data_IF_169436933098
#
_entry.id   IF_169436933098
#
_cell.length_a   1.000
_cell.length_b   1.000
_cell.length_c   1.000
_cell.angle_alpha   90.00
_cell.angle_beta   90.00
_cell.angle_gamma   90.00
#
_symmetry.space_group_name_H-M   'P 1'
#
loop_
_entity.id
_entity.type
_entity.pdbx_description
1 polymer ?
#
# COMPACT_ATOMS: atom_id res chain seq x y z
N UNK A 1 2.28 2.78 -18.70
CA UNK A 1 0.99 2.69 -17.36
C UNK A 1 2.10 2.82 -15.96
N UNK A 2 1.56 3.00 -15.17
CA UNK A 2 2.29 3.34 -13.15
C UNK A 2 1.98 2.28 -12.48
N UNK A 3 2.80 1.61 -11.82
CA UNK A 3 2.31 1.45 -10.54
C UNK A 3 2.85 1.87 -9.31
N UNK A 4 2.10 2.03 -8.37
CA UNK A 4 2.03 2.24 -6.80
C UNK A 4 2.30 0.97 -5.94
N UNK A 5 2.96 1.49 -5.01
CA UNK A 5 3.34 0.45 -4.01
C UNK A 5 3.41 0.74 -2.74
N UNK A 6 2.31 0.65 -1.36
CA UNK A 6 2.33 0.54 -0.42
C UNK A 6 2.73 -0.47 0.68
N UNK A 7 4.31 -0.04 0.78
CA UNK A 7 5.21 -2.01 1.33
C UNK A 7 4.69 -1.37 2.77
N UNK A 8 3.82 -3.25 2.99
CA UNK A 8 4.20 -3.70 4.79
C UNK A 8 3.84 -5.23 4.71
N UNK A 9 4.61 -5.40 5.57
CA UNK A 9 4.88 -6.63 5.87
C UNK A 9 3.45 -7.97 6.20
N UNK A 10 2.06 -7.48 6.27
CA UNK A 10 1.47 -8.09 6.59
C UNK A 10 0.28 -8.14 4.91
N UNK A 11 -0.19 -6.74 4.24
CA UNK A 11 -0.44 -6.28 3.16
C UNK A 11 0.46 -5.58 2.47
N UNK A 12 0.53 -5.65 1.57
CA UNK A 12 1.32 -4.73 0.81
C UNK A 12 0.35 -4.32 -0.67
N UNK A 13 -0.50 -3.08 -0.54
CA UNK A 13 -1.40 -2.28 -1.01
C UNK A 13 -0.52 -2.23 -2.83
N UNK A 14 -1.44 -2.21 -3.89
CA UNK A 14 -1.04 -1.26 -4.96
C UNK A 14 -1.79 -1.01 -5.86
N UNK A 15 -1.36 -0.37 -6.71
CA UNK A 15 -2.41 0.58 -7.99
C UNK A 15 -1.97 0.37 -9.67
N UNK A 16 -2.24 0.20 -10.63
CA UNK A 16 -1.95 0.55 -11.26
C UNK A 16 -2.83 1.48 -11.79
N UNK A 17 -1.93 2.41 -12.64
CA UNK A 17 -2.44 3.61 -13.12
C UNK A 17 -1.95 3.78 -14.90
N UNK A 18 -3.28 4.71 -15.32
CA UNK A 18 -2.82 5.34 -16.95
C UNK A 18 -1.66 6.47 -16.23
N UNK A 19 -0.96 6.92 -17.62
CA UNK A 19 -0.14 7.88 -17.82
C UNK A 19 -1.53 9.12 -17.14
N UNK A 20 -2.33 9.02 -17.45
CA UNK A 20 -3.82 10.30 -17.28
C UNK A 20 -4.01 9.91 -15.86
N UNK A 21 -3.33 8.98 -15.31
CA UNK A 21 -4.35 8.70 -13.62
C UNK A 21 -5.32 7.83 -13.48
N UNK A 22 -6.06 7.60 -14.56
CA UNK A 22 -7.26 6.82 -14.18
C UNK A 22 -6.88 5.14 -13.78
N UNK A 23 -7.22 4.51 -12.87
CA UNK A 23 -7.14 3.56 -12.04
C UNK A 23 -7.66 2.65 -12.55
N UNK A 24 -6.33 1.17 -13.32
CA UNK A 24 -6.54 0.42 -13.94
C UNK A 24 -6.91 -0.68 -13.10
N UNK A 25 -6.43 -1.10 -12.05
CA UNK A 25 -6.36 -2.44 -11.16
C UNK A 25 -6.30 -1.24 -9.60
N UNK A 26 -6.43 -2.10 -8.86
CA UNK A 26 -6.15 -1.41 -7.65
C UNK A 26 -6.66 -2.48 -6.66
N UNK A 27 -5.90 -3.45 -5.71
CA UNK A 27 -5.78 -4.31 -5.27
C UNK A 27 -4.59 -4.53 -4.02
N UNK A 28 -4.77 -5.62 -3.23
CA UNK A 28 -3.60 -5.76 -2.10
C UNK A 28 -2.75 -7.44 -2.41
N UNK A 29 -1.69 -7.58 -2.00
CA UNK A 29 -0.90 -9.04 -2.05
C UNK A 29 -0.82 -9.19 -0.53
N UNK A 30 -1.41 -10.47 -0.05
CA UNK A 30 -1.90 -10.75 1.15
C UNK A 30 -0.39 -11.75 1.92
N UNK A 31 0.07 -10.99 2.78
CA UNK A 31 1.77 -11.32 2.92
C UNK A 31 1.53 -12.47 4.55
N UNK A 32 0.32 -12.34 5.63
CA UNK A 32 0.09 -12.70 6.83
C UNK A 32 0.39 -14.08 6.48
N UNK A 33 -0.06 -14.86 5.96
CA UNK A 33 0.04 -16.34 6.13
C UNK A 33 1.67 -16.95 6.28
N UNK A 34 2.98 -15.90 6.10
CA UNK A 34 4.31 -16.37 6.05
C UNK A 34 5.11 -15.44 7.54
N UNK A 35 5.88 -16.12 8.04
CA UNK A 35 6.44 -15.24 9.07
C UNK A 35 8.00 -14.73 8.44
N UNK A 36 8.57 -15.55 7.59
CA UNK A 36 10.02 -15.02 6.74
C UNK A 36 9.62 -14.10 6.03
N UNK A 37 10.56 -12.76 5.53
CA UNK A 37 10.84 -11.67 4.70
C UNK A 37 10.70 -12.48 3.19
N UNK A 38 11.84 -13.44 3.38
CA UNK A 38 12.32 -14.08 2.11
C UNK A 38 11.08 -14.84 1.31
N UNK A 39 10.16 -15.02 2.07
CA UNK A 39 9.18 -16.10 1.99
C UNK A 39 8.07 -15.06 1.51
N UNK A 40 7.92 -13.66 1.93
CA UNK A 40 7.33 -12.63 1.30
C UNK A 40 7.63 -12.25 0.62
N UNK A 41 8.59 -11.65 0.24
CA UNK A 41 9.48 -11.70 -1.46
C UNK A 41 8.86 -12.61 -2.41
N UNK A 42 9.14 -13.99 -2.52
CA UNK A 42 8.40 -14.76 -2.74
C UNK A 42 7.56 -14.53 -3.75
N UNK A 43 6.05 -14.32 -2.63
CA UNK A 43 4.56 -14.23 -2.66
C UNK A 43 4.34 -13.15 -3.68
N UNK A 44 5.41 -11.64 -3.39
CA UNK A 44 5.33 -10.62 -3.69
C UNK A 44 5.91 -10.59 -5.50
N UNK A 45 6.94 -11.03 -5.33
CA UNK A 45 7.61 -11.81 -6.54
C UNK A 45 6.85 -12.30 -7.78
N UNK A 46 5.83 -12.88 -7.07
CA UNK A 46 4.96 -13.95 -8.13
C UNK A 46 4.11 -13.16 -8.95
N UNK A 47 3.42 -12.07 -7.85
CA UNK A 47 2.45 -11.11 -8.18
C UNK A 47 2.89 -9.98 -8.76
N UNK A 48 4.97 -9.52 -8.81
CA UNK A 48 4.95 -8.55 -9.75
C UNK A 48 5.24 -9.22 -11.10
N UNK A 49 5.88 -10.37 -11.55
CA UNK A 49 5.72 -11.12 -12.49
C UNK A 49 4.37 -11.16 -13.47
N UNK A 50 2.78 -11.10 -12.48
CA UNK A 50 1.95 -11.25 -13.16
C UNK A 50 1.38 -10.03 -13.54
N UNK A 51 1.71 -9.07 -12.74
CA UNK A 51 1.27 -7.54 -12.95
C UNK A 51 1.99 -7.15 -14.55
N UNK A 52 3.23 -7.27 -14.41
CA UNK A 52 4.05 -7.20 -15.34
C UNK A 52 3.79 -7.81 -17.22
N UNK A 53 3.66 -9.42 -16.66
CA UNK A 53 2.32 -9.57 -17.78
C UNK A 53 1.35 -9.54 -18.34
N UNK A 54 0.61 -9.17 -17.35
CA UNK A 54 -0.96 -8.43 -17.83
C UNK A 54 -0.51 -7.34 -18.27
N UNK A 55 0.07 -6.21 -17.93
CA UNK A 55 0.33 -4.67 -18.58
C UNK A 55 2.01 -4.59 -18.88
N UNK A 56 1.59 -5.00 -19.94
CA UNK A 56 3.34 -5.14 -20.91
C UNK A 56 3.74 -3.16 -20.80
N UNK A 57 2.87 -2.50 -20.85
CA UNK A 57 3.16 -1.29 -21.04
C UNK A 57 3.35 -0.86 -19.50
N UNK A 58 3.50 -1.32 -18.78
CA UNK A 58 4.19 -0.59 -16.81
C UNK A 58 5.61 -0.63 -17.04
N UNK A 59 6.18 0.94 -17.19
CA UNK A 59 7.29 1.57 -17.34
C UNK A 59 7.71 2.11 -15.94
N UNK A 60 7.18 2.71 -15.13
CA UNK A 60 7.21 2.98 -13.93
C UNK A 60 6.56 2.67 -12.54
N UNK A 61 7.30 2.44 -11.91
CA UNK A 61 7.38 2.05 -10.49
C UNK A 61 7.73 2.86 -9.24
N UNK A 62 6.60 3.12 -8.60
CA UNK A 62 6.53 4.18 -7.66
C UNK A 62 6.42 3.48 -6.04
N UNK A 63 7.10 3.07 -4.70
CA UNK A 63 7.19 2.99 -3.69
C UNK A 63 7.73 3.71 -2.64
N UNK A 64 6.11 3.66 -1.55
CA UNK A 64 6.22 4.14 -0.40
C UNK A 64 7.80 4.34 0.51
N UNK A 65 8.20 5.15 0.64
CA UNK A 65 9.41 4.78 1.68
C UNK A 65 9.13 4.47 2.83
N UNK A 66 10.18 3.58 3.29
CA UNK A 66 9.96 3.17 4.38
C UNK A 66 10.34 4.28 5.63
N UNK A 67 9.51 4.42 6.40
CA UNK A 67 9.76 5.39 7.67
C UNK A 67 11.05 5.28 8.29
N UNK A 68 11.69 5.81 8.80
CA UNK A 68 13.34 5.99 9.20
C UNK A 68 13.48 6.80 10.78
N UNK A 69 11.82 7.10 11.19
CA UNK A 69 12.18 7.79 12.77
C UNK A 69 11.90 7.06 13.42
N UNK A 70 12.53 7.05 14.32
CA UNK A 70 12.55 6.06 15.81
C UNK A 70 11.96 7.28 16.80
N UNK A 71 10.85 6.95 17.54
CA UNK A 71 10.09 8.23 18.69
C UNK A 71 9.42 7.47 19.14
N UNK A 72 9.05 8.36 20.80
CA UNK A 72 7.68 7.58 21.61
C UNK A 72 6.11 7.35 21.16
N UNK A 73 5.75 6.32 21.20
CA UNK A 73 4.68 6.01 20.78
C UNK A 73 4.06 5.41 18.98
N UNK A 74 5.74 5.46 18.77
CA UNK A 74 5.58 4.70 17.49
C UNK A 74 6.07 3.17 17.34
N UNK A 75 5.71 2.56 16.25
CA UNK A 75 6.61 1.09 15.84
C UNK A 75 8.08 0.73 16.44
N UNK A 76 7.59 -0.83 17.35
CA UNK A 76 8.98 -0.76 18.25
C UNK A 76 10.30 -0.80 16.76
N UNK A 77 11.55 -0.86 16.96
CA UNK A 77 12.61 -1.23 16.20
C UNK A 77 12.77 -2.19 15.43
N UNK A 78 12.33 -3.12 15.95
CA UNK A 78 12.33 -4.69 15.35
C UNK A 78 11.28 -3.81 14.16
N UNK A 79 10.17 -3.63 14.22
CA UNK A 79 9.12 -3.77 13.36
C UNK A 79 9.55 -2.74 12.00
N UNK A 80 9.96 -1.54 12.93
CA UNK A 80 11.04 -0.41 11.88
C UNK A 80 12.08 -1.36 10.92
N UNK A 81 12.78 -2.39 11.57
CA UNK A 81 13.47 -2.67 10.78
C UNK A 81 13.32 -3.72 10.03
N UNK A 82 12.48 -4.34 10.15
CA UNK A 82 11.98 -5.55 9.31
C UNK A 82 10.97 -4.99 8.37
N UNK A 83 10.75 -3.76 8.24
CA UNK A 83 9.76 -3.17 7.41
C UNK A 83 10.71 -2.66 6.64
N UNK A 84 11.54 -2.09 7.06
CA UNK A 84 12.75 -1.31 5.95
C UNK A 84 13.64 -2.93 5.56
N UNK A 85 13.71 -3.92 5.89
CA UNK A 85 14.35 -4.84 5.26
C UNK A 85 13.70 -5.46 3.85
N UNK A 86 12.24 -5.94 4.01
CA UNK A 86 10.87 -5.83 3.12
C UNK A 86 11.67 -5.51 2.07
N UNK A 87 11.01 -3.59 2.59
CA UNK A 87 11.17 -2.84 1.40
C UNK A 87 12.10 -3.04 0.67
N UNK A 88 13.05 -2.92 1.15
CA UNK A 88 14.52 -3.31 -0.01
C UNK A 88 14.38 -4.64 -0.97
N UNK A 89 13.81 -5.45 -0.27
CA UNK A 89 13.90 -6.83 -1.22
C UNK A 89 12.74 -6.52 -1.91
N UNK A 90 11.71 -5.47 -2.21
CA UNK A 90 10.45 -5.32 -3.14
C UNK A 90 11.54 -4.25 -3.82
N UNK A 91 11.91 -3.64 -3.65
CA UNK A 91 13.09 -2.71 -4.54
C UNK A 91 13.44 -3.27 -5.29
N UNK A 92 14.14 -4.64 -5.24
CA UNK A 92 15.25 -5.19 -5.79
C UNK A 92 14.90 -5.97 -6.57
N UNK A 93 13.42 -6.78 -6.04
CA UNK A 93 12.39 -6.95 -6.88
C UNK A 93 11.76 -6.25 -8.41
N UNK A 94 11.25 -5.19 -8.32
CA UNK A 94 10.69 -4.52 -8.72
C UNK A 94 11.95 -3.19 -10.16
N UNK A 95 13.23 -3.57 -9.19
CA UNK A 95 14.41 -3.08 -10.19
C UNK A 95 14.44 -4.14 -11.48
N UNK A 96 14.69 -5.78 -10.70
CA UNK A 96 15.46 -6.67 -11.47
C UNK A 96 13.61 -7.43 -12.44
N UNK A 97 12.42 -6.67 -12.94
CA UNK A 97 11.64 -7.01 -13.42
C UNK A 97 11.59 -5.84 -14.01
N UNK A 98 11.43 -4.29 -13.71
CA UNK A 98 11.06 -3.41 -14.98
C UNK A 98 12.80 -3.16 -15.56
N UNK A 99 13.85 -3.57 -15.15
CA UNK A 99 14.95 -3.00 -15.43
C UNK A 99 15.17 -1.74 -15.46
N UNK A 100 14.93 -0.89 -14.31
CA UNK A 100 14.73 0.40 -14.06
C UNK A 100 14.54 0.01 -12.54
N UNK A 101 15.29 1.17 -11.86
CA UNK A 101 15.33 1.46 -9.75
C UNK A 101 14.03 2.33 -10.09
N UNK A 102 12.90 1.84 -9.06
CA UNK A 102 11.75 2.45 -8.26
C UNK A 102 12.63 3.23 -7.87
N UNK A 103 11.36 4.52 -8.32
CA UNK A 103 11.15 5.80 -7.40
C UNK A 103 10.60 5.89 -6.38
N UNK A 104 11.31 6.36 -4.69
CA UNK A 104 10.88 6.34 -3.80
C UNK A 104 10.17 7.39 -3.14
N UNK A 105 8.68 7.66 -3.06
CA UNK A 105 8.36 9.19 -2.09
C UNK A 105 8.25 8.80 -1.28
N UNK A 106 8.10 9.49 -0.62
CA UNK A 106 7.83 10.22 1.04
C UNK A 106 6.45 10.10 1.39
N UNK A 107 5.64 9.50 2.37
CA UNK A 107 4.26 10.02 2.45
C UNK A 107 3.93 11.47 2.48
N UNK A 108 4.18 12.23 2.78
CA UNK A 108 4.32 13.95 2.69
C UNK A 108 4.45 14.06 1.25
N UNK A 109 5.24 13.90 0.90
CA UNK A 109 5.33 14.34 -0.88
C UNK A 109 3.84 13.98 -1.88
N UNK A 110 3.99 12.54 -1.19
CA UNK A 110 2.71 11.77 -1.76
C UNK A 110 1.61 13.14 -1.87
N UNK A 111 1.25 12.89 -0.67
CA UNK A 111 -0.45 13.53 0.20
C UNK A 111 -0.10 15.05 -0.58
N UNK A 112 1.19 15.67 -1.06
CA UNK A 112 1.30 17.23 -0.77
C UNK A 112 0.88 17.05 -2.61
N UNK A 113 1.53 15.99 -3.19
CA UNK A 113 1.20 16.10 -5.09
C UNK A 113 -0.34 16.01 -5.03
N UNK A 114 -0.98 14.90 -4.24
CA UNK A 114 -2.44 14.82 -4.46
C UNK A 114 -3.06 16.13 -3.60
N UNK A 115 -2.85 16.76 -3.16
CA UNK A 115 -3.26 17.87 -2.57
C UNK A 115 -4.04 17.11 -1.36
N UNK A 116 -3.70 16.28 -0.76
CA UNK A 116 -4.86 15.54 0.63
C UNK A 116 -4.45 16.49 1.87
N UNK A 117 -4.97 17.32 2.57
CA UNK A 117 -4.71 18.11 3.67
C UNK A 117 -5.33 16.90 4.98
N UNK A 118 -4.44 16.34 5.55
CA UNK A 118 -4.31 15.83 6.76
C UNK A 118 -4.69 16.57 8.30
N UNK A 119 -5.75 16.54 9.10
CA UNK A 119 -5.21 17.09 10.61
C UNK A 119 -4.88 15.77 11.94
N UNK A 120 -4.30 15.98 13.08
CA UNK A 120 -3.93 15.17 14.08
C UNK A 120 -5.29 14.36 14.32
N UNK A 121 -5.07 13.49 14.76
CA UNK A 121 -6.19 12.52 15.48
C UNK A 121 -6.62 13.47 16.41
N UNK A 122 -5.84 13.85 17.48
CA UNK A 122 -6.21 14.69 18.41
C UNK A 122 -7.63 15.91 17.73
N UNK A 123 -7.04 16.46 16.95
CA UNK A 123 -8.15 17.52 16.19
C UNK A 123 -9.37 17.35 15.26
N UNK A 124 -9.33 16.07 14.68
CA UNK A 124 -9.96 15.50 13.71
C UNK A 124 -10.97 14.44 14.29
N UNK A 125 -10.46 14.12 15.38
CA UNK A 125 -10.96 12.73 15.63
C UNK A 125 -11.14 11.06 14.85
N UNK A 126 -10.34 11.52 13.89
CA UNK A 126 -9.64 10.54 12.85
C UNK A 126 -8.46 10.28 12.77
N UNK A 127 -8.34 8.65 12.49
CA UNK A 127 -6.89 8.52 12.55
C UNK A 127 -6.69 8.82 10.80
N UNK A 128 -5.18 9.44 10.67
CA UNK A 128 -4.52 10.32 9.09
C UNK A 128 -4.73 8.74 7.87
N UNK A 129 -4.90 7.64 8.70
CA UNK A 129 -5.14 6.51 7.49
C UNK A 129 -6.60 6.58 6.72
N UNK A 130 -7.77 6.87 7.81
CA UNK A 130 -9.13 7.11 7.62
C UNK A 130 -9.47 8.41 6.81
N UNK A 131 -8.13 9.70 6.86
CA UNK A 131 -8.83 10.54 6.26
C UNK A 131 -8.21 10.42 4.83
N UNK A 132 -6.92 9.86 4.70
CA UNK A 132 -6.79 9.22 3.80
C UNK A 132 -7.55 8.10 2.51
N UNK A 133 -8.21 7.43 2.94
CA UNK A 133 -8.89 6.78 2.79
C UNK A 133 -10.49 7.56 2.05
N UNK A 134 -10.60 8.21 2.98
CA UNK A 134 -11.93 8.74 2.75
C UNK A 134 -11.69 9.93 1.79
N UNK A 135 -10.44 10.96 1.22
CA UNK A 135 -10.08 11.59 0.67
C UNK A 135 -10.21 10.54 -0.93
N UNK A 136 -9.50 9.32 -0.94
CA UNK A 136 -9.25 8.82 -2.29
C UNK A 136 -10.80 8.46 -2.75
N UNK A 137 -11.54 7.55 -1.29
CA UNK A 137 -13.11 7.45 -1.85
C UNK A 137 -13.70 8.35 -2.78
N UNK A 138 -13.86 9.59 -1.90
CA UNK A 138 -14.68 10.50 -2.70
C UNK A 138 -14.22 10.74 -3.92
N UNK A 139 -12.94 10.59 -4.44
CA UNK A 139 -12.52 11.18 -5.89
C UNK A 139 -12.25 9.74 -6.79
N UNK A 140 -12.13 8.78 -6.32
CA UNK A 140 -12.11 7.55 -7.18
C UNK A 140 -13.53 6.84 -7.42
N UNK A 141 -14.46 7.27 -6.04
CA UNK A 141 -15.76 6.32 -6.31
C UNK A 141 -15.98 4.84 -7.02
N UNK A 142 -14.77 4.16 -5.89
CA UNK A 142 -14.43 3.02 -6.26
C UNK A 142 -15.23 1.98 -5.31
N UNK A 143 -15.47 0.52 -6.05
CA UNK A 143 -16.36 -0.35 -5.17
C UNK A 143 -15.43 -0.99 -4.57
N UNK A 144 -14.99 -0.62 -3.11
CA UNK A 144 -14.11 -1.08 -2.33
C UNK A 144 -14.79 -2.51 -2.03
N UNK A 145 -13.87 -3.59 -1.51
CA UNK A 145 -14.07 -4.90 -1.53
C UNK A 145 -14.97 -4.70 0.19
N UNK A 146 -15.55 -5.65 0.71
CA UNK A 146 -16.07 -5.67 1.78
C UNK A 146 -16.13 -7.08 2.11
N UNK A 147 -16.05 -7.41 3.18
CA UNK A 147 -16.79 -8.57 4.01
C UNK A 147 -17.85 -8.21 5.11
N UNK A 148 -18.60 -9.71 5.55
CA UNK A 148 -19.45 -10.05 6.41
C UNK A 148 -18.82 -10.48 7.95
N UNK A 149 -18.50 -9.49 9.16
CA UNK A 149 -18.43 -10.21 10.08
C UNK A 149 -19.16 -11.22 10.42
N UNK A 150 -17.96 -12.55 11.37
CA UNK A 150 -18.43 -13.68 11.39
C UNK A 150 -18.66 -13.99 12.92
N UNK A 151 -18.02 -12.42 13.92
CA UNK A 151 -18.21 -12.83 15.34
C UNK A 151 -18.18 -11.48 15.90
N UNK A 152 -18.07 -11.21 17.67
CA UNK A 152 -18.19 -10.19 18.13
C UNK A 152 -19.67 -9.33 18.04
N UNK A 153 -19.32 -8.42 18.75
CA UNK A 153 -20.79 -7.58 18.89
C UNK A 153 -21.52 -6.90 17.30
N UNK A 154 -20.63 -6.93 16.43
CA UNK A 154 -21.06 -6.24 14.98
C UNK A 154 -21.17 -7.48 13.97
N UNK A 155 -21.53 -8.70 14.71
CA UNK A 155 -21.54 -10.15 13.68
C UNK A 155 -22.95 -10.00 12.92
N UNK A 156 -22.49 -10.14 11.37
CA UNK A 156 -23.69 -9.51 10.43
C UNK A 156 -23.30 -8.74 9.49
N UNK A 157 -22.57 -7.46 10.43
CA UNK A 157 -22.60 -6.15 9.45
C UNK A 157 -21.56 -6.76 8.30
N UNK A 158 -21.88 -6.06 7.06
CA UNK A 158 -20.99 -5.87 6.21
C UNK A 158 -19.88 -4.64 6.62
N UNK A 159 -18.61 -4.83 6.24
CA UNK A 159 -18.04 -4.02 6.36
C UNK A 159 -16.81 -3.79 5.29
N UNK A 160 -16.54 -2.54 4.79
CA UNK A 160 -15.34 -2.42 4.39
C UNK A 160 -13.85 -3.05 4.34
N UNK A 161 -13.34 -3.76 3.95
CA UNK A 161 -12.05 -4.64 4.51
C UNK A 161 -10.84 -3.87 4.91
N UNK A 162 -10.20 -4.50 6.09
CA UNK A 162 -9.03 -3.05 6.67
C UNK A 162 -8.25 -2.85 5.59
N UNK A 163 -7.53 -4.17 4.49
CA UNK A 163 -7.44 -4.05 3.43
C UNK A 163 -7.15 -2.81 2.64
N UNK A 164 -8.52 -2.06 2.44
CA UNK A 164 -8.64 -1.06 1.15
C UNK A 164 -7.91 0.00 1.86
N UNK A 165 -7.90 0.40 2.91
CA UNK A 165 -6.40 1.18 3.73
C UNK A 165 -5.59 1.35 3.21
N UNK A 166 -4.63 -0.03 3.07
CA UNK A 166 -2.93 -0.06 2.10
C UNK A 166 -3.28 0.05 0.68
N UNK A 167 -4.52 -0.56 0.08
CA UNK A 167 -5.17 -0.42 -1.58
C UNK A 167 -5.20 1.37 -1.54
N UNK A 168 -5.55 1.82 -0.51
CA UNK A 168 -5.90 3.61 -0.88
C UNK A 168 -4.66 4.58 -0.84
N UNK A 169 -3.43 3.86 0.18
CA UNK A 169 -2.27 4.47 0.33
C UNK A 169 -1.17 4.26 -0.53
N UNK A 170 -1.69 2.96 -2.05
CA UNK A 170 -0.64 2.56 -3.11
C UNK A 170 -1.38 3.88 -4.19
#
# INVERSE_FOLDING_TARGET
MILGLDISTSATGYCVLTESGDVVELDWIALVKTKELVNKGFIFKNKILELVKKYPDLKSVYIEQAFQRYGAGMSSANTITRLAAFNGICQYICAEQFKAVPELISVSESRKLCGIKTISKKKSGKEVKEQVFEWVDNHLKYDWPTKVLQSGPRKGLEIIIPQSRDMADA
#
